data_IF_953768747232
#
_entry.id   IF_953768747232
#
_cell.length_a   1.000
_cell.length_b   1.000
_cell.length_c   1.000
_cell.angle_alpha   90.00
_cell.angle_beta   90.00
_cell.angle_gamma   90.00
#
_symmetry.space_group_name_H-M   'P 1'
#
loop_
_entity.id
_entity.type
_entity.pdbx_description
1 polymer ?
#
# COMPACT_ATOMS: atom_id res chain seq x y z
N UNK A 1 20.91 -24.03 4.78
CA UNK A 1 19.17 -24.22 4.57
C UNK A 1 18.53 -23.78 6.12
N UNK A 2 17.09 -23.10 5.71
CA UNK A 2 16.23 -22.50 6.65
C UNK A 2 16.92 -22.00 7.15
N UNK A 3 16.70 -20.25 6.79
CA UNK A 3 16.25 -19.16 7.53
C UNK A 3 14.81 -18.56 6.53
N UNK A 4 14.99 -18.54 5.36
CA UNK A 4 14.07 -18.20 4.09
C UNK A 4 12.46 -18.73 4.14
N UNK A 5 11.90 -19.70 4.91
CA UNK A 5 10.75 -20.47 5.20
C UNK A 5 10.07 -19.79 6.21
N UNK A 6 10.67 -19.64 7.46
CA UNK A 6 9.43 -18.23 8.38
C UNK A 6 9.10 -17.22 8.12
N UNK A 7 9.94 -16.49 6.47
CA UNK A 7 9.29 -15.34 6.48
C UNK A 7 8.02 -15.25 5.35
N UNK A 8 8.02 -16.13 4.78
CA UNK A 8 6.48 -16.53 4.12
C UNK A 8 5.83 -16.90 4.87
N UNK A 9 6.03 -17.95 6.29
CA UNK A 9 4.83 -18.46 7.27
C UNK A 9 4.01 -17.18 7.37
N UNK A 10 4.83 -16.02 8.54
CA UNK A 10 4.01 -14.98 8.68
C UNK A 10 3.28 -13.92 7.99
N UNK A 11 3.64 -13.71 6.87
CA UNK A 11 2.62 -13.14 6.10
C UNK A 11 1.51 -14.51 5.51
N UNK A 12 2.13 -15.77 5.46
CA UNK A 12 0.66 -16.21 5.21
C UNK A 12 -0.26 -16.41 5.91
N UNK A 13 -0.24 -16.32 7.24
CA UNK A 13 -0.89 -16.87 8.59
C UNK A 13 -2.05 -15.63 8.40
N UNK A 14 -1.64 -14.41 8.20
CA UNK A 14 -2.46 -13.49 7.84
C UNK A 14 -3.33 -13.14 6.47
N UNK A 15 -3.07 -14.31 5.70
CA UNK A 15 -3.55 -14.04 4.16
C UNK A 15 -4.77 -14.71 3.96
N UNK A 16 -4.49 -16.09 5.09
CA UNK A 16 -5.83 -17.17 4.74
C UNK A 16 -7.13 -16.16 4.58
N UNK A 17 -7.43 -15.74 5.66
CA UNK A 17 -8.49 -14.80 5.81
C UNK A 17 -9.00 -14.14 5.54
N UNK A 18 -7.77 -13.25 4.48
CA UNK A 18 -7.46 -12.03 3.59
C UNK A 18 -8.26 -12.35 2.31
N UNK A 19 -7.93 -13.43 1.71
CA UNK A 19 -8.54 -14.38 0.33
C UNK A 19 -9.51 -14.04 -0.10
N UNK A 20 -10.70 -14.45 0.98
CA UNK A 20 -12.10 -14.51 0.77
C UNK A 20 -13.19 -13.36 0.69
N UNK A 21 -12.22 -11.89 0.97
CA UNK A 21 -13.13 -10.55 1.19
C UNK A 21 -12.53 -9.71 -0.19
N UNK A 22 -11.52 -9.65 -1.07
CA UNK A 22 -10.66 -9.42 -1.97
C UNK A 22 -11.03 -9.43 -3.69
N UNK A 23 -11.94 -9.40 -3.89
CA UNK A 23 -12.16 -8.87 -5.41
C UNK A 23 -11.56 -7.82 -5.80
N UNK A 24 -10.10 -7.36 -6.57
CA UNK A 24 -10.17 -6.68 -7.23
C UNK A 24 -7.99 -6.73 -6.79
N UNK A 25 -7.31 -7.05 -6.14
CA UNK A 25 -6.07 -6.43 -5.93
C UNK A 25 -5.22 -8.14 -6.49
N UNK A 26 -4.50 -8.23 -6.81
CA UNK A 26 -3.77 -8.90 -7.34
C UNK A 26 -2.42 -9.61 -6.17
N UNK A 27 -2.60 -10.11 -4.82
CA UNK A 27 -2.02 -10.34 -4.21
C UNK A 27 -0.83 -11.50 -3.95
N UNK A 28 -1.02 -12.40 -5.27
CA UNK A 28 -0.47 -13.44 -5.97
C UNK A 28 0.71 -12.81 -6.28
N UNK A 29 0.42 -12.09 -7.52
CA UNK A 29 1.50 -11.10 -8.41
C UNK A 29 2.33 -10.45 -7.53
N UNK A 30 1.87 -9.70 -6.86
CA UNK A 30 2.52 -8.64 -6.05
C UNK A 30 3.72 -9.62 -4.94
N UNK A 31 3.31 -10.44 -4.43
CA UNK A 31 4.26 -11.27 -3.94
C UNK A 31 5.25 -12.30 -4.50
N UNK A 32 4.98 -12.49 -5.46
CA UNK A 32 5.96 -13.04 -6.97
C UNK A 32 6.79 -11.83 -7.06
N UNK A 33 6.25 -10.56 -7.74
CA UNK A 33 7.30 -9.50 -7.82
C UNK A 33 8.06 -9.13 -6.57
N UNK A 34 7.41 -9.05 -5.36
CA UNK A 34 8.61 -8.91 -4.26
C UNK A 34 9.47 -9.55 -3.81
N UNK A 35 9.05 -10.80 -4.37
CA UNK A 35 10.33 -12.14 -4.14
C UNK A 35 11.39 -11.90 -5.35
N UNK A 36 11.03 -11.42 -6.66
CA UNK A 36 11.68 -11.44 -7.68
C UNK A 36 12.84 -10.03 -7.32
N UNK A 37 12.07 -8.89 -6.88
CA UNK A 37 12.94 -7.53 -6.71
C UNK A 37 14.11 -7.66 -5.54
N UNK A 38 14.35 -8.83 -5.06
CA UNK A 38 15.43 -9.05 -4.41
C UNK A 38 15.44 -8.72 -2.94
N UNK A 39 13.92 -9.12 -2.71
CA UNK A 39 13.37 -8.87 -1.36
C UNK A 39 14.04 -7.39 -0.43
N UNK A 40 14.30 -7.39 0.71
CA UNK A 40 14.24 -6.27 1.68
C UNK A 40 14.98 -7.07 2.79
N UNK A 41 15.83 -6.05 3.29
CA UNK A 41 17.00 -6.43 4.21
C UNK A 41 15.67 -6.04 5.84
N UNK A 42 15.55 -7.62 6.05
CA UNK A 42 14.75 -7.17 7.06
C UNK A 42 14.64 -6.60 8.01
N UNK A 43 14.14 -5.43 8.88
CA UNK A 43 13.92 -4.90 10.19
C UNK A 43 12.78 -4.05 10.51
N UNK A 44 13.10 -3.79 11.95
CA UNK A 44 11.40 -2.86 12.10
C UNK A 44 10.98 -2.18 11.56
N UNK A 45 11.37 -1.52 10.67
CA UNK A 45 11.06 -0.39 9.91
C UNK A 45 10.43 -0.79 8.20
N UNK A 46 10.87 -1.50 7.99
CA UNK A 46 10.20 -2.76 6.76
C UNK A 46 8.87 -3.62 6.85
N UNK A 47 8.87 -4.02 8.38
CA UNK A 47 7.80 -4.78 8.41
C UNK A 47 6.71 -3.87 8.87
N UNK A 48 6.93 -2.74 9.95
CA UNK A 48 5.89 -1.53 9.64
C UNK A 48 5.73 -1.06 8.50
N UNK A 49 6.46 -0.82 7.46
CA UNK A 49 5.95 0.16 6.15
C UNK A 49 5.24 -0.94 5.65
N UNK A 50 5.60 -1.88 5.68
CA UNK A 50 4.54 -3.34 5.49
C UNK A 50 3.09 -3.31 5.64
N UNK A 51 3.37 -3.42 6.89
CA UNK A 51 1.90 -3.26 7.12
C UNK A 51 1.29 -2.24 7.27
N UNK A 52 1.82 -0.97 7.16
CA UNK A 52 1.12 0.02 6.52
C UNK A 52 0.27 0.76 5.71
N UNK A 53 1.22 -0.36 4.25
CA UNK A 53 1.01 -0.43 2.90
C UNK A 53 -0.24 -1.49 3.09
N UNK A 54 -0.10 -2.64 3.73
CA UNK A 54 -1.55 -3.30 3.62
C UNK A 54 -2.70 -3.48 3.98
N UNK A 55 -2.32 -2.13 5.21
CA UNK A 55 -3.86 -1.79 6.23
C UNK A 55 -4.27 -0.38 4.94
N UNK A 56 -3.28 -0.02 3.93
CA UNK A 56 -3.86 1.33 3.05
C UNK A 56 -4.85 0.30 1.80
N UNK A 57 -4.50 -0.71 1.58
CA UNK A 57 -4.58 -1.54 0.40
C UNK A 57 -5.67 -2.17 0.89
N UNK A 58 -6.41 -2.30 2.52
CA UNK A 58 -7.34 -3.36 3.00
C UNK A 58 -8.54 -1.89 3.35
N UNK A 59 -8.04 -1.03 3.45
CA UNK A 59 -9.09 0.60 4.22
C UNK A 59 -9.59 0.86 2.61
N UNK A 60 -8.56 0.49 1.19
CA UNK A 60 -9.19 1.82 0.03
C UNK A 60 -10.16 0.79 -0.40
N UNK A 61 -9.94 -0.37 -0.41
CA UNK A 61 -10.97 -2.00 -1.10
C UNK A 61 -12.28 -1.46 0.03
N UNK A 62 -12.26 -1.99 1.62
CA UNK A 62 -13.68 -1.72 2.11
C UNK A 62 -14.04 -0.80 2.08
N UNK A 63 -13.32 0.25 2.17
CA UNK A 63 -14.13 1.79 1.47
C UNK A 63 -15.03 1.44 0.31
N UNK A 64 -14.41 1.33 -0.66
CA UNK A 64 -14.96 1.11 -2.00
C UNK A 64 -15.43 2.47 -2.35
N UNK A 65 -14.79 3.78 -2.42
CA UNK A 65 -15.42 5.03 -2.30
C UNK A 65 -14.94 5.69 -4.05
N UNK A 66 -15.74 5.86 -5.02
CA UNK A 66 -15.54 6.53 -5.51
C UNK A 66 -14.08 8.09 -5.64
N UNK A 67 -13.57 7.96 -6.67
CA UNK A 67 -12.40 9.18 -7.31
C UNK A 67 -11.38 9.02 -5.84
N UNK A 68 -10.86 8.00 -4.73
CA UNK A 68 -10.58 7.59 -3.83
C UNK A 68 -9.45 7.52 -3.77
N UNK A 69 -9.18 6.40 -4.71
CA UNK A 69 -7.98 5.60 -5.36
C UNK A 69 -6.61 6.30 -4.95
N UNK A 70 -6.51 7.53 -5.22
CA UNK A 70 -4.78 8.19 -5.47
C UNK A 70 -5.00 8.45 -3.52
N UNK A 71 -6.11 8.94 -3.16
CA UNK A 71 -6.01 9.00 -1.44
C UNK A 71 -5.23 8.29 -0.92
N UNK A 72 -5.85 7.57 -1.19
CA UNK A 72 -5.50 6.00 -0.22
C UNK A 72 -3.69 5.77 -0.74
N UNK A 73 -3.69 5.38 -2.35
CA UNK A 73 -1.92 5.60 -2.66
C UNK A 73 -1.20 6.20 -2.02
N UNK A 74 -2.02 7.80 -1.59
CA UNK A 74 -1.09 8.50 -1.09
C UNK A 74 -0.66 8.25 1.12
N UNK A 75 -1.94 8.11 1.18
CA UNK A 75 -2.20 7.96 2.38
C UNK A 75 -1.15 6.67 3.38
N UNK A 76 -1.53 5.26 2.40
CA UNK A 76 -0.50 4.08 2.53
C UNK A 76 0.96 4.39 2.31
N UNK A 77 1.25 5.53 1.58
CA UNK A 77 2.85 5.59 1.50
C UNK A 77 3.40 6.55 2.55
N UNK A 78 1.96 7.61 3.10
CA UNK A 78 2.50 8.58 4.12
C UNK A 78 2.80 7.76 5.45
N UNK A 79 1.58 7.03 5.57
CA UNK A 79 1.85 6.07 6.86
C UNK A 79 3.21 5.26 6.73
N UNK A 80 3.32 4.42 5.90
CA UNK A 80 4.54 3.56 5.94
C UNK A 80 5.91 4.31 6.40
N UNK A 81 5.89 5.89 5.95
CA UNK A 81 7.26 6.42 6.85
C UNK A 81 7.22 7.15 7.65
N UNK A 82 5.68 8.14 7.62
CA UNK A 82 5.83 8.76 9.10
C UNK A 82 6.02 7.84 10.32
N UNK A 83 4.94 6.66 10.42
CA UNK A 83 4.81 5.79 11.72
C UNK A 83 5.86 4.64 11.64
N UNK A 84 6.63 4.68 10.84
CA UNK A 84 8.37 3.55 10.44
C UNK A 84 9.22 4.25 11.12
N UNK A 85 9.60 4.84 11.69
CA UNK A 85 11.00 5.42 11.71
C UNK A 85 11.58 6.41 10.74
N UNK A 86 10.55 7.01 9.83
CA UNK A 86 11.42 7.86 8.23
C UNK A 86 12.55 7.37 8.03
N UNK A 87 12.46 5.78 7.84
CA UNK A 87 14.26 5.63 7.49
C UNK A 87 13.75 5.16 5.96
N UNK A 88 15.30 5.05 5.33
CA UNK A 88 15.41 4.62 4.08
C UNK A 88 15.09 3.21 3.89
N UNK A 89 14.56 2.24 4.86
CA UNK A 89 14.18 0.86 4.65
C UNK A 89 12.84 1.15 4.25
N UNK A 90 11.85 1.93 5.42
CA UNK A 90 10.38 2.36 5.07
C UNK A 90 9.86 2.90 4.12
N UNK A 91 11.14 3.67 3.43
CA UNK A 91 10.48 4.68 1.89
C UNK A 91 10.59 3.12 0.58
N UNK A 92 11.88 2.45 0.83
CA UNK A 92 12.60 1.37 0.41
C UNK A 92 11.27 0.33 -0.27
N UNK A 93 10.65 0.19 1.07
CA UNK A 93 9.58 -1.03 1.16
C UNK A 93 8.50 -0.24 0.72
N UNK A 94 7.97 1.16 1.00
CA UNK A 94 6.69 1.51 0.47
C UNK A 94 6.68 1.95 -0.88
N UNK A 95 7.86 1.92 -1.80
CA UNK A 95 7.94 2.09 -3.25
C UNK A 95 7.99 0.43 -3.83
N UNK A 96 8.91 -0.28 -3.25
CA UNK A 96 8.85 -1.82 -3.38
C UNK A 96 7.30 -2.31 -3.73
N UNK A 97 6.53 -2.22 -2.60
CA UNK A 97 5.01 -2.72 -2.43
C UNK A 97 4.15 -1.96 -3.76
N UNK A 98 4.41 -0.84 -3.86
CA UNK A 98 3.83 0.62 -4.74
C UNK A 98 4.02 -0.06 -6.38
N UNK A 99 5.30 -0.07 -6.77
CA UNK A 99 5.68 -0.82 -7.86
C UNK A 99 5.07 -2.33 -8.47
N UNK A 100 5.48 -2.92 -7.51
CA UNK A 100 4.61 -4.49 -7.46
C UNK A 100 3.35 -4.52 -7.58
N UNK A 101 2.74 -3.51 -6.87
CA UNK A 101 1.02 -3.38 -7.13
C UNK A 101 0.94 -3.03 -8.52
N UNK A 102 1.25 -2.07 -9.15
CA UNK A 102 1.66 -1.92 -10.66
C UNK A 102 1.98 -3.11 -11.58
N UNK A 103 2.64 -3.30 -11.40
CA UNK A 103 2.55 -4.39 -12.12
C UNK A 103 2.13 -5.71 -12.05
N UNK A 104 1.81 -5.98 -10.69
CA UNK A 104 0.48 -6.89 -10.81
C UNK A 104 -0.56 -6.54 -11.39
N UNK A 105 -0.78 -5.71 -11.80
CA UNK A 105 -2.03 -4.62 -12.42
C UNK A 105 -2.31 -4.92 -14.02
N UNK A 106 -0.84 -5.20 -14.33
CA UNK A 106 -0.33 -5.03 -15.93
C UNK A 106 -0.41 -3.26 -16.15
N UNK A 107 -0.08 -2.56 -15.63
CA UNK A 107 -0.08 -0.94 -15.76
C UNK A 107 -1.40 -0.31 -16.35
N UNK A 108 -1.97 0.76 -16.76
CA UNK A 108 -2.80 1.16 -17.14
C UNK A 108 -3.36 3.12 -17.44
N UNK A 109 -4.01 3.72 -18.01
CA UNK A 109 -4.18 4.75 -17.71
C UNK A 109 -3.49 5.30 -16.12
N UNK A 110 -4.26 5.29 -15.46
CA UNK A 110 -3.91 5.57 -13.78
C UNK A 110 -2.46 5.67 -13.63
N UNK A 111 -1.73 4.72 -14.02
CA UNK A 111 -0.44 4.14 -13.49
C UNK A 111 0.12 5.59 -13.25
N UNK A 112 0.74 6.94 -13.88
CA UNK A 112 1.47 7.50 -13.58
C UNK A 112 0.67 8.59 -12.71
N UNK A 113 -0.82 8.78 -11.83
CA UNK A 113 -1.32 9.09 -11.61
C UNK A 113 -1.34 8.93 -9.70
N UNK A 114 -1.30 6.94 -9.91
CA UNK A 114 -0.84 6.34 -8.82
C UNK A 114 0.26 6.54 -8.00
N UNK A 115 1.34 6.28 -8.90
CA UNK A 115 2.43 6.44 -8.72
C UNK A 115 3.05 8.15 -7.90
N UNK A 116 2.23 9.35 -8.71
CA UNK A 116 2.53 10.53 -8.31
C UNK A 116 2.33 10.41 -6.55
N UNK A 117 0.71 9.92 -6.72
CA UNK A 117 0.25 9.53 -4.71
C UNK A 117 0.96 8.77 -4.29
N UNK A 118 1.58 7.99 -4.72
CA UNK A 118 2.11 7.16 -3.61
C UNK A 118 3.66 7.96 -3.42
N UNK A 119 4.27 8.69 -4.43
CA UNK A 119 5.44 9.01 -4.16
C UNK A 119 5.52 10.75 -3.31
N UNK A 120 3.94 11.23 -3.21
CA UNK A 120 3.49 12.61 -2.87
C UNK A 120 3.76 11.84 -0.93
N UNK A 121 2.73 11.02 -1.05
CA UNK A 121 2.85 10.44 0.66
C UNK A 121 3.81 10.17 0.94
N UNK A 122 4.72 9.28 0.36
CA UNK A 122 6.17 8.87 0.79
C UNK A 122 7.34 9.75 0.97
N UNK A 123 6.78 11.22 0.60
CA UNK A 123 7.44 12.16 0.97
C UNK A 123 7.02 13.32 1.99
N UNK A 124 6.17 12.58 2.36
CA UNK A 124 5.32 13.21 3.76
C UNK A 124 4.54 14.11 3.07
N UNK A 125 3.76 14.26 2.22
CA UNK A 125 2.51 15.32 1.15
C UNK A 125 1.76 15.18 2.01
N UNK A 126 0.82 16.26 2.44
CA UNK A 126 -0.72 16.58 2.90
C UNK A 126 -1.67 15.89 2.01
N UNK A 127 -1.92 14.80 1.85
CA UNK A 127 -2.49 13.73 1.51
C UNK A 127 -4.18 14.15 1.10
N UNK A 128 -4.46 14.66 2.48
CA UNK A 128 -5.88 15.36 2.84
C UNK A 128 -6.43 16.75 1.94
N UNK A 129 -5.62 17.50 1.67
CA UNK A 129 -5.16 18.72 1.00
C UNK A 129 -5.52 18.20 -0.73
N UNK A 130 -4.46 17.00 -1.07
CA UNK A 130 -4.30 17.06 -2.03
C UNK A 130 -5.40 16.30 -3.15
N UNK A 131 -6.06 14.98 -2.42
CA UNK A 131 -6.71 13.59 -2.80
C UNK A 131 -8.02 13.80 -2.40
N UNK A 132 -8.21 14.49 -1.09
CA UNK A 132 -10.21 14.60 -0.94
C UNK A 132 -10.85 15.89 -1.56
N UNK A 133 -10.43 16.87 -1.55
CA UNK A 133 -11.08 18.29 -1.62
C UNK A 133 -10.47 18.25 -3.18
N UNK A 134 -9.51 18.02 -3.54
CA UNK A 134 -9.14 18.47 -5.36
C UNK A 134 -9.57 17.93 -6.39
N UNK A 135 -10.09 15.79 -5.95
CA UNK A 135 -10.30 15.22 -6.75
C UNK A 135 -11.91 15.11 -6.52
N UNK A 136 -12.61 15.25 -5.66
CA UNK A 136 -13.77 15.40 -5.77
C UNK A 136 -14.09 13.80 -4.58
N UNK A 137 -12.91 13.57 -3.75
CA UNK A 137 -13.33 12.07 -3.20
C UNK A 137 -14.38 12.26 -1.98
N UNK A 138 -14.97 11.39 -2.00
CA UNK A 138 -16.14 10.83 -0.76
C UNK A 138 -15.88 10.10 0.56
N UNK A 139 -14.36 9.90 0.75
CA UNK A 139 -13.93 9.57 1.73
C UNK A 139 -13.94 10.27 3.22
N UNK A 140 -14.42 9.79 3.90
CA UNK A 140 -14.00 10.78 5.25
C UNK A 140 -13.25 10.14 6.54
N UNK A 141 -11.66 10.46 6.38
CA UNK A 141 -10.43 9.97 6.87
C UNK A 141 -10.97 9.91 8.68
N UNK A 142 -12.12 11.01 9.30
CA UNK A 142 -12.09 10.77 10.69
C UNK A 142 -13.19 9.50 11.07
N UNK A 143 -13.98 9.39 10.02
CA UNK A 143 -15.13 8.70 10.51
C UNK A 143 -15.06 7.13 9.40
N UNK A 144 -13.80 7.14 8.90
CA UNK A 144 -13.86 5.90 7.68
C UNK A 144 -15.05 5.51 7.31
N UNK A 145 -15.58 5.98 6.37
CA UNK A 145 -16.99 5.73 5.66
C UNK A 145 -16.59 6.87 4.37
N UNK A 146 -16.79 5.92 3.30
CA UNK A 146 -17.61 6.87 2.16
C UNK A 146 -18.91 7.63 2.37
N UNK A 147 -18.90 9.02 2.04
CA UNK A 147 -20.58 9.52 1.47
C UNK A 147 -20.86 9.05 -0.09
N UNK A 148 -22.24 8.00 0.45
CA UNK A 148 -23.27 7.69 -1.33
C UNK A 148 -23.74 8.81 -1.79
#
# INVERSE_FOLDING_TARGET
MRITVFFLAALCGMLIVVQAQSGGINWSGILRCLSNAGGYRPNRDTFCAARQMLAGYTEMRRANCRNCDKYFHCQANYNAVSRCGRSRSARETARKISDCREYSQGGGPDSVADQEANRFGRNLGNCGDRYLRRVGCAYNPSTRSCRR
#
